data_IF_169891909465
#
_entry.id   IF_169891909465
#
_cell.length_a   1.000
_cell.length_b   1.000
_cell.length_c   1.000
_cell.angle_alpha   90.00
_cell.angle_beta   90.00
_cell.angle_gamma   90.00
#
_symmetry.space_group_name_H-M   'P 1'
#
loop_
_entity.id
_entity.type
_entity.pdbx_description
1 polymer ?
#
# COMPACT_ATOMS: atom_id res chain seq x y z
N UNK A 1 -1.03 -42.19 -51.43
CA UNK A 1 -1.04 -40.74 -51.47
C UNK A 1 -2.23 -39.88 -50.51
N UNK A 2 -1.59 -39.06 -49.62
CA UNK A 2 -2.58 -38.31 -48.50
C UNK A 2 -3.32 -37.55 -49.23
N UNK A 3 -4.84 -38.05 -49.27
CA UNK A 3 -5.38 -36.49 -49.68
C UNK A 3 -5.88 -35.02 -49.06
N UNK A 4 -5.42 -34.09 -49.95
CA UNK A 4 -5.11 -32.97 -49.68
C UNK A 4 -3.70 -32.60 -49.54
N UNK A 5 -2.44 -33.65 -50.03
CA UNK A 5 -1.15 -32.99 -49.77
C UNK A 5 -0.79 -33.13 -51.13
N UNK A 6 -0.58 -32.34 -51.85
CA UNK A 6 0.75 -32.57 -53.33
C UNK A 6 1.96 -32.75 -52.99
N UNK A 7 2.94 -33.09 -54.08
CA UNK A 7 4.12 -32.94 -53.73
C UNK A 7 4.70 -32.48 -55.34
N UNK A 8 5.75 -31.61 -55.07
CA UNK A 8 6.75 -31.10 -56.32
C UNK A 8 7.70 -31.15 -56.12
N UNK A 9 8.33 -32.11 -56.99
CA UNK A 9 9.48 -32.64 -57.16
C UNK A 9 10.62 -31.51 -57.51
N UNK A 10 11.48 -31.01 -57.15
CA UNK A 10 12.36 -29.93 -57.90
C UNK A 10 13.93 -30.69 -57.83
N UNK A 11 14.58 -30.85 -58.80
CA UNK A 11 16.13 -31.43 -58.92
C UNK A 11 16.80 -31.90 -57.81
N UNK A 12 16.68 -31.39 -56.94
CA UNK A 12 17.45 -31.12 -54.81
C UNK A 12 16.83 -30.64 -54.30
N UNK A 13 15.42 -30.88 -54.12
CA UNK A 13 14.09 -30.57 -53.55
C UNK A 13 12.95 -30.64 -53.72
N UNK A 14 12.27 -31.41 -52.60
CA UNK A 14 11.28 -32.23 -52.39
C UNK A 14 10.30 -30.72 -51.44
N UNK A 15 9.17 -30.27 -52.56
CA UNK A 15 8.38 -29.24 -51.53
C UNK A 15 6.68 -30.17 -51.37
N UNK A 16 6.22 -30.36 -50.48
CA UNK A 16 4.93 -30.55 -50.53
C UNK A 16 4.11 -29.14 -50.11
N UNK A 17 3.26 -29.04 -50.89
CA UNK A 17 2.11 -28.45 -50.87
C UNK A 17 0.66 -28.92 -50.04
N UNK A 18 0.39 -28.21 -48.89
CA UNK A 18 -0.57 -29.00 -48.04
C UNK A 18 -1.78 -28.03 -48.41
N UNK A 19 -2.93 -28.57 -49.03
CA UNK A 19 -4.28 -27.78 -48.95
C UNK A 19 -4.86 -27.43 -47.35
N UNK A 20 -5.55 -26.28 -47.26
CA UNK A 20 -6.09 -25.57 -46.26
C UNK A 20 -7.32 -26.36 -45.62
N UNK A 21 -7.82 -27.51 -46.55
CA UNK A 21 -8.40 -28.47 -45.88
C UNK A 21 -8.25 -29.54 -45.33
N UNK A 22 -6.76 -29.45 -45.11
CA UNK A 22 -6.54 -30.38 -43.90
C UNK A 22 -6.55 -30.13 -42.83
N UNK A 23 -6.83 -28.30 -42.68
CA UNK A 23 -6.99 -28.08 -41.21
C UNK A 23 -8.42 -27.43 -41.01
N UNK A 24 -9.21 -27.93 -41.48
CA UNK A 24 -10.79 -27.78 -41.38
C UNK A 24 -11.20 -29.33 -40.21
N UNK A 25 -11.74 -28.84 -39.20
CA UNK A 25 -12.02 -29.15 -37.99
C UNK A 25 -13.00 -31.13 -38.75
N UNK A 26 -12.89 -31.68 -38.56
CA UNK A 26 -13.95 -32.78 -39.09
C UNK A 26 -15.65 -32.55 -38.46
N UNK A 27 -16.69 -32.74 -39.33
CA UNK A 27 -18.01 -32.51 -38.37
C UNK A 27 -18.12 -33.60 -37.42
N UNK A 28 -17.40 -34.83 -36.82
CA UNK A 28 -17.42 -35.33 -35.52
C UNK A 28 -16.68 -34.50 -34.54
N UNK A 29 -16.05 -33.19 -34.64
CA UNK A 29 -15.36 -32.82 -33.71
C UNK A 29 -16.30 -31.82 -33.05
N UNK A 30 -16.43 -32.18 -31.75
CA UNK A 30 -17.46 -31.44 -31.09
C UNK A 30 -16.27 -30.32 -30.24
N UNK A 31 -16.61 -28.62 -30.86
CA UNK A 31 -15.48 -27.99 -30.51
C UNK A 31 -15.82 -27.76 -29.23
N UNK A 32 -14.96 -28.35 -28.51
CA UNK A 32 -15.55 -28.08 -26.82
C UNK A 32 -15.57 -26.81 -26.56
N UNK A 33 -16.58 -26.14 -25.80
CA UNK A 33 -16.46 -24.74 -25.94
C UNK A 33 -15.54 -23.83 -25.39
N UNK A 34 -15.09 -22.91 -26.17
CA UNK A 34 -14.60 -21.23 -26.15
C UNK A 34 -13.67 -21.64 -25.51
N UNK A 35 -12.37 -21.37 -26.05
CA UNK A 35 -11.27 -20.75 -25.29
C UNK A 35 -11.40 -19.81 -24.19
N UNK A 36 -12.50 -19.07 -23.93
CA UNK A 36 -13.26 -18.60 -22.86
C UNK A 36 -13.56 -18.83 -21.92
N UNK A 37 -13.76 -20.28 -21.87
CA UNK A 37 -14.82 -20.82 -20.90
C UNK A 37 -13.27 -21.42 -20.11
N UNK A 38 -12.47 -22.11 -20.59
CA UNK A 38 -11.36 -22.76 -20.12
C UNK A 38 -10.34 -21.68 -19.64
N UNK A 39 -10.63 -20.40 -20.71
CA UNK A 39 -9.57 -19.56 -19.72
C UNK A 39 -10.22 -19.05 -18.55
N UNK A 40 -11.20 -18.92 -18.15
CA UNK A 40 -11.71 -18.74 -17.03
C UNK A 40 -12.04 -19.67 -15.88
N UNK A 41 -11.79 -20.87 -15.94
CA UNK A 41 -11.86 -21.33 -14.94
C UNK A 41 -10.08 -21.79 -14.69
N UNK A 42 -9.14 -21.06 -15.77
CA UNK A 42 -8.01 -21.40 -15.27
C UNK A 42 -7.46 -20.06 -14.74
N UNK A 43 -8.35 -18.94 -14.97
CA UNK A 43 -7.81 -17.94 -14.43
C UNK A 43 -8.23 -18.06 -12.85
N UNK A 44 -9.82 -18.99 -12.47
CA UNK A 44 -10.17 -18.99 -11.36
C UNK A 44 -8.97 -19.90 -10.77
N UNK A 45 -8.74 -20.82 -11.11
CA UNK A 45 -7.91 -21.57 -10.26
C UNK A 45 -6.43 -21.15 -10.34
N UNK A 46 -6.09 -19.75 -11.04
CA UNK A 46 -4.61 -19.29 -10.90
C UNK A 46 -5.14 -18.09 -9.64
N UNK A 47 -6.46 -17.48 -10.19
CA UNK A 47 -6.45 -16.82 -8.25
C UNK A 47 -6.61 -17.34 -7.23
N UNK A 48 -6.99 -18.72 -7.03
CA UNK A 48 -7.28 -19.21 -5.55
C UNK A 48 -5.85 -19.92 -5.25
N UNK A 49 -4.50 -20.05 -6.31
CA UNK A 49 -3.31 -20.55 -5.98
C UNK A 49 -2.50 -19.10 -5.62
N UNK A 50 -2.73 -17.90 -6.34
CA UNK A 50 -2.52 -17.05 -5.70
C UNK A 50 -2.56 -16.39 -4.57
N UNK A 51 -4.00 -16.58 -4.28
CA UNK A 51 -4.61 -16.15 -2.61
C UNK A 51 -3.86 -17.00 -1.62
N UNK A 52 -3.42 -18.53 -1.67
CA UNK A 52 -2.80 -18.79 -1.16
C UNK A 52 -1.10 -18.65 -0.83
N UNK A 53 -0.39 -18.26 -2.14
CA UNK A 53 0.58 -17.79 -1.43
C UNK A 53 0.79 -16.34 -1.08
N UNK A 54 -0.22 -15.60 -1.23
CA UNK A 54 0.17 -14.17 -0.17
C UNK A 54 -0.18 -14.75 0.69
N UNK A 55 -1.84 -15.73 1.32
CA UNK A 55 -1.48 -16.18 3.10
C UNK A 55 -0.06 -16.79 3.39
N UNK A 56 0.39 -17.36 2.63
CA UNK A 56 1.54 -18.29 2.97
C UNK A 56 3.09 -16.96 3.24
N UNK A 57 3.13 -16.20 2.37
CA UNK A 57 3.71 -14.66 2.61
C UNK A 57 3.59 -13.72 3.75
N UNK A 58 2.13 -14.09 4.56
CA UNK A 58 2.17 -13.42 5.35
C UNK A 58 2.10 -13.81 6.52
N UNK A 59 2.03 -15.24 6.40
CA UNK A 59 2.15 -16.30 7.52
C UNK A 59 3.63 -16.28 7.93
N UNK A 60 4.43 -16.40 6.82
CA UNK A 60 6.10 -16.46 6.86
C UNK A 60 6.47 -15.50 7.52
N UNK A 61 5.95 -14.20 6.77
CA UNK A 61 6.36 -12.88 7.94
C UNK A 61 6.15 -12.59 9.03
N UNK A 62 4.56 -13.72 9.93
CA UNK A 62 4.24 -13.44 11.35
C UNK A 62 3.51 -12.18 10.85
N UNK A 63 2.77 -11.57 9.90
CA UNK A 63 1.74 -11.24 9.42
C UNK A 63 0.44 -11.18 9.38
N UNK A 64 -0.15 -12.49 9.59
CA UNK A 64 -1.18 -12.77 9.36
C UNK A 64 -2.72 -11.76 9.95
N UNK A 65 -2.10 -11.67 11.02
CA UNK A 65 -2.70 -10.40 11.97
C UNK A 65 -2.54 -9.12 11.24
N UNK A 66 -1.96 -8.99 10.53
CA UNK A 66 -1.56 -7.24 10.45
C UNK A 66 -2.50 -6.61 9.48
N UNK A 67 -3.65 -5.54 10.25
CA UNK A 67 -4.89 -4.92 9.44
C UNK A 67 -4.03 -3.75 9.72
N UNK A 68 -3.42 -3.23 8.03
CA UNK A 68 -3.04 -1.89 7.65
C UNK A 68 -4.88 -1.15 7.22
N UNK A 69 -4.22 0.17 8.46
CA UNK A 69 -5.49 0.93 8.34
C UNK A 69 -4.89 2.16 6.42
N UNK A 70 -6.57 2.08 5.89
CA UNK A 70 -6.07 2.84 4.84
C UNK A 70 -4.97 3.99 4.38
N UNK A 71 -5.26 4.90 5.91
CA UNK A 71 -4.20 5.76 6.11
C UNK A 71 -3.23 5.59 6.27
N UNK A 72 -2.91 4.29 6.84
CA UNK A 72 -1.37 3.71 6.83
C UNK A 72 -0.51 3.00 5.49
N UNK A 73 -1.88 2.81 4.54
CA UNK A 73 -0.95 2.26 3.29
C UNK A 73 -0.45 3.64 2.77
N UNK A 74 -1.26 4.62 2.42
CA UNK A 74 -1.16 5.89 1.68
C UNK A 74 0.19 6.90 2.07
N UNK A 75 0.40 6.13 3.65
CA UNK A 75 1.93 7.03 3.94
C UNK A 75 3.35 6.21 3.45
N UNK A 76 2.99 4.82 3.38
CA UNK A 76 3.85 3.88 2.58
C UNK A 76 4.85 3.52 3.72
N UNK A 77 4.38 3.99 5.49
CA UNK A 77 4.78 3.94 6.65
C UNK A 77 4.01 2.49 7.39
N UNK A 78 4.96 1.57 6.80
CA UNK A 78 4.15 0.03 8.02
C UNK A 78 4.49 0.42 8.92
N UNK A 79 3.51 0.15 10.07
CA UNK A 79 3.76 0.05 11.45
C UNK A 79 4.72 -1.13 11.33
N UNK A 80 5.60 -0.98 12.41
CA UNK A 80 6.56 -2.30 12.53
C UNK A 80 5.59 -2.80 13.49
N UNK A 81 5.21 -4.07 13.42
CA UNK A 81 4.71 -5.08 13.94
C UNK A 81 5.07 -4.81 15.78
N UNK A 82 4.05 -4.66 16.44
CA UNK A 82 4.68 -4.91 17.99
C UNK A 82 5.41 -6.01 18.76
N UNK A 83 5.31 -7.10 17.87
CA UNK A 83 5.95 -7.99 18.15
C UNK A 83 7.85 -8.22 17.36
N UNK A 84 7.90 -7.40 16.35
CA UNK A 84 8.83 -7.17 15.84
C UNK A 84 10.08 -6.00 16.58
N UNK A 85 9.60 -5.66 17.27
CA UNK A 85 10.87 -4.64 18.06
C UNK A 85 12.11 -5.49 18.43
N UNK A 86 12.84 -5.94 17.55
CA UNK A 86 14.16 -6.30 18.28
C UNK A 86 14.55 -6.16 20.07
N UNK A 87 15.27 -6.66 20.71
CA UNK A 87 15.88 -6.43 21.82
C UNK A 87 16.58 -5.37 21.69
N UNK A 88 16.86 -4.96 20.67
CA UNK A 88 17.96 -3.96 20.01
C UNK A 88 17.16 -2.65 20.32
N UNK A 89 16.02 -2.78 19.43
CA UNK A 89 14.83 -1.70 19.67
C UNK A 89 14.58 -0.68 21.09
N UNK A 90 14.25 -1.81 21.78
CA UNK A 90 13.68 -1.90 23.18
C UNK A 90 15.01 -1.51 23.72
N UNK A 91 16.01 -1.79 23.88
CA UNK A 91 17.17 -1.12 24.35
C UNK A 91 17.62 0.65 23.82
N UNK A 92 17.64 0.44 22.17
CA UNK A 92 17.78 1.85 21.64
C UNK A 92 16.56 3.04 22.79
N UNK A 93 14.99 2.42 22.39
CA UNK A 93 14.64 3.17 22.79
C UNK A 93 14.64 3.92 24.64
N UNK A 94 14.92 2.50 25.28
CA UNK A 94 15.47 2.92 26.45
C UNK A 94 16.38 3.88 26.76
N UNK A 95 17.73 3.77 26.39
CA UNK A 95 18.53 4.65 25.70
C UNK A 95 18.33 6.13 25.49
N UNK A 96 17.00 6.34 24.75
CA UNK A 96 17.03 7.42 23.98
C UNK A 96 16.28 8.35 24.79
N UNK A 97 15.24 7.43 25.84
CA UNK A 97 14.29 8.32 26.97
C UNK A 97 15.33 8.29 27.98
N UNK A 98 16.25 7.94 28.36
CA UNK A 98 17.17 8.14 29.57
C UNK A 98 18.51 9.41 28.77
N UNK A 99 18.42 9.16 27.63
CA UNK A 99 19.23 10.15 27.33
C UNK A 99 18.47 11.64 27.45
N UNK A 100 17.45 11.81 26.78
CA UNK A 100 16.03 12.44 26.82
C UNK A 100 16.39 13.39 28.00
N UNK A 101 15.77 12.39 29.24
CA UNK A 101 15.99 12.97 30.65
C UNK A 101 16.81 13.03 31.51
N UNK A 102 17.79 12.54 31.30
CA UNK A 102 19.52 13.00 31.89
C UNK A 102 19.66 14.58 31.25
N UNK A 103 19.17 15.03 29.84
CA UNK A 103 19.43 16.32 29.64
C UNK A 103 18.59 17.23 29.84
N UNK A 104 17.01 16.65 30.29
CA UNK A 104 16.12 17.38 31.62
C UNK A 104 16.83 17.19 32.41
N UNK A 105 16.97 16.70 33.22
CA UNK A 105 18.21 16.37 34.66
C UNK A 105 19.00 17.35 34.85
N UNK A 106 20.15 17.69 33.94
CA UNK A 106 20.81 18.44 33.87
C UNK A 106 21.06 19.79 34.14
N UNK A 107 19.47 20.45 33.67
CA UNK A 107 19.27 21.96 34.48
C UNK A 107 19.00 22.00 35.97
N UNK A 108 20.15 21.41 36.98
CA UNK A 108 20.47 21.83 38.11
C UNK A 108 21.42 22.39 38.00
N UNK A 109 21.83 23.86 38.83
CA UNK A 109 22.68 24.51 38.64
C UNK A 109 23.84 24.54 39.66
N UNK A 110 24.83 24.18 39.13
CA UNK A 110 26.15 24.49 39.63
C UNK A 110 27.66 24.19 37.93
N UNK A 111 27.12 25.88 37.80
CA UNK A 111 28.60 25.81 37.08
C UNK A 111 28.49 26.79 35.99
N UNK A 112 28.27 28.58 37.08
CA UNK A 112 29.10 29.32 35.77
C UNK A 112 28.47 29.65 34.66
N UNK A 113 27.40 30.23 34.56
CA UNK A 113 27.48 31.28 33.61
C UNK A 113 25.86 31.97 33.95
N UNK A 114 25.51 33.23 34.18
CA UNK A 114 25.06 34.82 34.47
C UNK A 114 24.00 34.16 33.89
N UNK A 115 22.79 33.83 34.03
CA UNK A 115 21.26 33.90 33.56
C UNK A 115 20.71 35.31 33.53
N UNK A 116 21.38 36.31 32.72
CA UNK A 116 20.11 37.43 31.98
C UNK A 116 19.19 36.91 31.98
N UNK A 117 17.92 37.55 32.36
CA UNK A 117 16.77 37.57 32.41
C UNK A 117 16.25 37.17 31.13
N UNK A 118 15.32 35.85 30.41
CA UNK A 118 14.88 36.34 29.31
C UNK A 118 14.09 36.71 28.87
N UNK A 119 14.45 38.43 28.49
CA UNK A 119 13.98 38.51 28.08
C UNK A 119 13.37 38.57 26.37
N UNK A 120 12.56 37.97 26.37
CA UNK A 120 11.54 37.29 25.23
C UNK A 120 11.84 38.05 24.11
N UNK A 121 12.79 37.50 22.79
CA UNK A 121 13.71 38.60 22.17
C UNK A 121 12.32 39.63 21.41
N UNK A 122 12.16 40.76 21.13
CA UNK A 122 10.69 41.14 20.66
C UNK A 122 10.59 40.35 19.51
N UNK A 123 11.33 39.93 18.61
CA UNK A 123 10.86 39.49 17.06
C UNK A 123 10.06 37.99 17.68
N UNK A 124 10.44 37.36 18.76
CA UNK A 124 10.25 36.15 19.00
C UNK A 124 8.42 36.25 19.48
N UNK A 125 8.46 37.12 20.53
CA UNK A 125 7.19 37.80 20.85
C UNK A 125 6.39 37.65 20.12
N UNK A 126 6.48 38.54 18.67
CA UNK A 126 6.08 38.60 17.64
C UNK A 126 5.61 37.46 16.90
N UNK A 127 7.03 36.92 16.65
CA UNK A 127 6.12 35.41 16.14
C UNK A 127 5.22 34.86 16.75
N UNK A 128 5.50 34.61 18.38
CA UNK A 128 4.24 33.63 18.63
C UNK A 128 3.32 34.42 18.66
N UNK A 129 3.13 35.88 18.62
CA UNK A 129 1.76 36.33 18.29
C UNK A 129 0.93 36.12 17.16
N UNK A 130 1.93 36.20 16.09
CA UNK A 130 0.94 35.60 14.53
C UNK A 130 1.15 34.31 14.52
N UNK A 131 1.41 33.39 15.05
CA UNK A 131 0.99 32.26 15.28
C UNK A 131 0.34 31.60 16.24
N UNK A 132 -0.15 32.77 16.80
CA UNK A 132 -1.27 32.34 17.77
C UNK A 132 -2.69 32.90 17.02
N UNK A 133 -2.47 33.73 16.15
CA UNK A 133 -3.54 34.25 15.36
C UNK A 133 -3.29 33.39 14.24
N UNK A 134 -2.95 32.70 13.63
CA UNK A 134 -2.75 31.73 12.40
C UNK A 134 -3.41 30.17 13.15
N UNK A 135 -3.02 30.54 14.52
CA UNK A 135 -3.95 29.12 15.38
C UNK A 135 -5.45 28.81 15.07
N UNK A 136 -5.80 30.11 15.73
CA UNK A 136 -7.33 30.32 15.78
C UNK A 136 -7.77 30.48 14.78
N UNK A 137 -7.27 31.27 13.42
CA UNK A 137 -8.26 31.15 12.37
C UNK A 137 -8.52 30.00 11.66
N UNK A 138 -7.15 28.67 11.94
CA UNK A 138 -7.17 27.65 11.60
C UNK A 138 -8.16 26.60 12.35
N UNK A 139 -8.22 26.65 13.52
CA UNK A 139 -9.64 26.13 14.43
C UNK A 139 -10.63 26.67 14.47
N UNK A 140 -10.87 27.81 13.76
CA UNK A 140 -12.19 28.89 13.30
C UNK A 140 -12.57 27.66 11.89
N UNK A 141 -11.71 27.64 11.06
CA UNK A 141 -12.05 27.10 10.19
C UNK A 141 -11.98 25.44 10.06
N UNK A 142 -11.73 24.57 10.44
CA UNK A 142 -11.87 23.24 11.15
C UNK A 142 -13.17 22.83 11.86
N UNK A 143 -14.17 24.26 12.82
CA UNK A 143 -15.49 24.22 13.33
C UNK A 143 -15.99 24.37 12.67
N UNK A 144 -16.03 25.44 11.47
CA UNK A 144 -16.59 25.38 9.93
C UNK A 144 -17.28 24.38 8.91
N UNK A 145 -16.00 23.44 8.87
CA UNK A 145 -15.80 22.07 8.23
C UNK A 145 -16.40 21.12 9.29
N UNK A 146 -16.48 20.89 10.50
CA UNK A 146 -17.07 19.95 11.13
C UNK A 146 -18.93 20.39 11.34
N UNK A 147 -18.89 21.32 11.14
CA UNK A 147 -20.53 22.25 11.19
C UNK A 147 -21.33 21.33 9.86
N UNK A 148 -20.71 21.78 8.57
CA UNK A 148 -20.75 21.43 7.37
C UNK A 148 -20.84 19.91 7.24
N UNK A 149 -19.51 19.30 7.88
CA UNK A 149 -19.74 17.36 7.70
C UNK A 149 -21.12 17.08 8.96
N UNK A 150 -21.45 17.41 9.67
CA UNK A 150 -22.49 17.45 10.50
C UNK A 150 -23.88 17.35 9.82
N UNK A 151 -24.18 18.80 9.23
CA UNK A 151 -25.06 18.89 8.12
C UNK A 151 -25.56 17.89 7.08
N UNK A 152 -24.07 17.53 6.68
CA UNK A 152 -24.55 16.68 5.35
C UNK A 152 -24.61 15.36 6.00
N UNK A 153 -24.15 15.05 7.10
CA UNK A 153 -24.82 13.49 7.60
C UNK A 153 -25.96 13.76 8.20
N UNK A 154 -26.96 14.29 8.69
CA UNK A 154 -28.36 14.71 9.18
C UNK A 154 -28.94 14.61 7.87
N UNK A 155 -28.65 15.29 6.85
CA UNK A 155 -29.20 15.23 5.74
C UNK A 155 -29.11 13.98 4.96
N UNK A 156 -28.37 13.07 4.88
CA UNK A 156 -28.22 11.82 4.27
C UNK A 156 -29.40 10.90 5.52
N UNK A 157 -29.15 10.90 6.39
CA UNK A 157 -30.09 10.06 7.61
C UNK A 157 -31.55 10.45 7.12
N UNK A 158 -32.28 11.49 7.09
CA UNK A 158 -33.53 12.05 6.55
C UNK A 158 -33.81 11.96 5.26
N UNK A 159 -33.08 11.53 4.40
CA UNK A 159 -33.09 10.98 2.81
C UNK A 159 -33.55 9.78 2.60
N UNK A 160 -33.85 9.14 3.75
CA UNK A 160 -33.89 7.53 3.69
C UNK A 160 -35.04 6.92 3.61
#
# INVERSE_FOLDING_TARGET
>A
PVPNVSHIEEDNRLTCVVDDQCFHIPANYERNGGEYLRNMTRVQDEDDLLQFAIQQSLIESGSENDQVDIWEALRGQRPLTPGALSDEDSQLQRALHESLHVRSASDSPDGNSTPSSPSIDPDLAMALRLSQEEQDERQQELLREQEMLEKAIRLSMEEK
#
